data_IF_171217657772
#
_entry.id   IF_171217657772
#
_cell.length_a   1.000
_cell.length_b   1.000
_cell.length_c   1.000
_cell.angle_alpha   90.00
_cell.angle_beta   90.00
_cell.angle_gamma   90.00
#
_symmetry.space_group_name_H-M   'P 1'
#
loop_
_entity.id
_entity.type
_entity.pdbx_description
1 polymer ?
#
# COMPACT_ATOMS: atom_id res chain seq x y z
N UNK A 1 25.41 -17.74 66.09
CA UNK A 1 26.62 -16.96 65.07
C UNK A 1 26.03 -17.77 63.95
N UNK A 2 25.08 -16.93 63.17
CA UNK A 2 24.74 -17.45 61.83
C UNK A 2 25.46 -16.16 60.58
N UNK A 3 26.40 -16.96 59.82
CA UNK A 3 26.69 -16.73 58.86
C UNK A 3 26.09 -16.62 57.64
N UNK A 4 26.19 -15.10 57.21
CA UNK A 4 25.15 -14.72 56.21
C UNK A 4 26.63 -14.22 55.04
N UNK A 5 26.14 -14.97 53.70
CA UNK A 5 27.22 -15.34 52.95
C UNK A 5 26.78 -13.91 51.64
N UNK A 6 27.49 -13.28 51.00
CA UNK A 6 27.83 -12.32 50.56
C UNK A 6 26.57 -12.11 48.98
N UNK A 7 25.76 -11.35 48.93
CA UNK A 7 24.99 -11.00 47.60
C UNK A 7 25.42 -10.86 46.51
N UNK A 8 25.97 -12.30 45.66
CA UNK A 8 26.55 -11.59 44.80
C UNK A 8 25.11 -11.27 43.71
N UNK A 9 25.09 -9.74 43.84
CA UNK A 9 24.32 -9.46 42.68
C UNK A 9 24.58 -9.52 41.41
N UNK A 10 24.42 -10.44 40.57
CA UNK A 10 24.24 -10.33 39.07
C UNK A 10 24.00 -9.16 38.62
N UNK A 11 24.62 -8.06 38.54
CA UNK A 11 24.10 -7.62 37.03
C UNK A 11 24.18 -8.10 35.92
N UNK A 12 23.17 -8.43 35.40
CA UNK A 12 22.96 -8.88 34.03
C UNK A 12 22.91 -7.42 33.21
N UNK A 13 24.15 -7.33 33.09
CA UNK A 13 24.09 -5.52 31.95
C UNK A 13 23.23 -6.67 30.84
N UNK A 14 22.35 -4.97 30.90
CA UNK A 14 21.65 -5.25 29.46
C UNK A 14 22.60 -4.83 28.30
N UNK A 15 22.61 -5.80 27.65
CA UNK A 15 23.86 -5.57 26.42
C UNK A 15 22.98 -4.96 25.08
N UNK A 16 23.16 -3.47 25.52
CA UNK A 16 22.96 -2.11 24.39
C UNK A 16 22.97 -3.13 22.93
N UNK A 17 22.37 -3.35 22.15
CA UNK A 17 22.12 -4.20 21.11
C UNK A 17 23.53 -2.93 19.92
N UNK A 18 23.47 -2.44 20.02
CA UNK A 18 24.44 -1.31 19.21
C UNK A 18 25.70 -0.58 20.16
N UNK A 19 25.54 -0.77 22.07
CA UNK A 19 26.55 -0.05 22.54
C UNK A 19 28.09 -0.58 21.54
N UNK A 20 28.90 0.27 20.90
CA UNK A 20 29.85 0.11 20.16
C UNK A 20 30.61 0.66 21.71
N UNK A 21 31.60 -0.25 21.07
CA UNK A 21 32.98 0.13 22.43
C UNK A 21 34.31 0.95 22.14
N UNK A 22 34.54 2.07 21.72
CA UNK A 22 35.22 2.95 20.63
C UNK A 22 36.49 3.12 21.36
N UNK A 23 36.50 2.50 23.07
CA UNK A 23 38.20 2.40 23.35
C UNK A 23 38.79 1.20 23.86
N UNK A 24 38.17 -0.12 23.41
CA UNK A 24 38.78 -1.29 23.61
C UNK A 24 39.30 -1.46 21.76
N UNK A 25 40.80 -1.42 21.81
CA UNK A 25 41.27 -2.21 20.59
C UNK A 25 41.81 -3.60 20.90
N UNK A 26 40.80 -4.26 20.02
CA UNK A 26 41.53 -5.99 20.43
C UNK A 26 42.37 -6.23 19.13
N UNK A 27 43.71 -6.51 19.32
CA UNK A 27 44.56 -6.80 18.68
C UNK A 27 44.08 -8.00 18.30
N UNK A 28 44.52 -8.57 16.69
CA UNK A 28 44.46 -9.90 15.92
C UNK A 28 42.70 -10.05 15.57
N UNK A 29 41.88 -8.92 15.83
CA UNK A 29 40.46 -9.23 15.38
C UNK A 29 40.31 -7.54 13.68
N UNK A 30 40.57 -8.68 12.91
CA UNK A 30 39.97 -7.98 11.85
C UNK A 30 39.15 -7.93 11.28
N UNK A 31 37.82 -7.16 10.89
CA UNK A 31 36.48 -6.96 10.91
C UNK A 31 36.63 -7.70 8.94
N UNK A 32 35.57 -8.52 9.07
CA UNK A 32 35.87 -8.94 7.01
C UNK A 32 35.15 -7.36 6.61
N UNK A 33 36.26 -6.97 5.87
CA UNK A 33 35.44 -6.16 5.20
C UNK A 33 34.32 -6.41 4.14
N UNK A 34 33.13 -5.66 4.25
CA UNK A 34 32.17 -6.11 3.19
C UNK A 34 32.70 -5.76 1.97
N UNK A 35 33.80 -5.21 1.54
CA UNK A 35 33.99 -5.45 0.23
C UNK A 35 33.87 -6.54 -0.99
N UNK A 36 33.76 -7.64 -0.52
CA UNK A 36 33.66 -8.70 -1.04
C UNK A 36 32.22 -8.89 -0.79
N UNK A 37 31.28 -8.53 -0.63
CA UNK A 37 29.85 -8.73 -0.08
C UNK A 37 29.19 -7.19 -0.45
N UNK A 38 29.91 -6.34 -1.22
CA UNK A 38 29.32 -4.96 -0.98
C UNK A 38 28.13 -5.00 -2.71
N UNK A 39 28.83 -5.78 -3.62
CA UNK A 39 27.96 -5.97 -4.46
C UNK A 39 26.04 -6.30 -4.34
N UNK A 40 26.65 -7.77 -3.61
CA UNK A 40 25.11 -8.41 -2.62
C UNK A 40 24.38 -7.28 -1.67
N UNK A 41 25.03 -6.57 -0.72
CA UNK A 41 24.44 -5.70 -0.16
C UNK A 41 23.75 -4.14 -0.81
N UNK A 42 24.61 -3.95 -1.96
CA UNK A 42 23.93 -2.98 -2.84
C UNK A 42 22.60 -3.98 -3.69
N UNK A 43 22.84 -4.99 -3.86
CA UNK A 43 21.61 -5.62 -4.74
C UNK A 43 20.50 -5.47 -3.65
N UNK A 44 20.65 -5.81 -2.34
CA UNK A 44 19.56 -6.56 -1.48
C UNK A 44 19.27 -4.87 -0.94
N UNK A 45 20.29 -3.87 -0.98
CA UNK A 45 19.54 -2.57 -0.64
C UNK A 45 18.49 -2.05 -1.77
N UNK A 46 19.08 -1.95 -3.16
CA UNK A 46 18.05 -2.28 -4.52
C UNK A 46 16.70 -2.96 -3.85
N UNK A 47 16.73 -4.03 -3.78
CA UNK A 47 15.70 -4.74 -3.90
C UNK A 47 14.26 -4.45 -2.85
N UNK A 48 15.17 -4.39 -1.43
CA UNK A 48 14.36 -3.54 -0.06
C UNK A 48 13.44 -2.29 -0.82
N UNK A 49 14.24 -1.08 -1.76
CA UNK A 49 13.81 0.21 -1.57
C UNK A 49 12.86 -0.37 -2.85
N UNK A 50 12.92 -1.20 -3.91
CA UNK A 50 11.67 -1.52 -4.89
C UNK A 50 10.38 -2.29 -3.82
N UNK A 51 10.81 -2.92 -3.58
CA UNK A 51 9.63 -3.47 -2.18
C UNK A 51 8.76 -2.70 -1.47
N UNK A 52 9.64 -1.01 -0.80
CA UNK A 52 9.27 -0.91 -0.56
C UNK A 52 8.18 0.51 -1.20
N UNK A 53 8.29 0.89 -2.47
CA UNK A 53 7.72 1.26 -3.70
C UNK A 53 6.25 0.69 -3.88
N UNK A 54 6.24 -1.23 -3.92
CA UNK A 54 5.40 -1.76 -3.86
C UNK A 54 4.46 -1.18 -3.14
N UNK A 55 4.84 -1.21 -1.73
CA UNK A 55 4.22 -0.87 0.08
C UNK A 55 4.05 0.80 -0.66
N UNK A 56 4.78 1.51 -0.71
CA UNK A 56 3.99 3.10 -0.66
C UNK A 56 3.40 3.25 -1.65
N UNK A 57 2.81 2.74 -2.94
CA UNK A 57 1.59 2.69 -3.66
C UNK A 57 0.41 1.99 -3.61
N UNK A 58 0.52 0.64 -2.00
CA UNK A 58 -0.38 -0.10 -1.59
C UNK A 58 -1.08 -1.05 -2.40
N UNK A 59 0.18 -1.52 -3.19
CA UNK A 59 -0.07 -2.39 -4.24
C UNK A 59 0.33 -3.57 -3.40
N UNK A 60 -0.19 -5.01 -3.74
CA UNK A 60 -0.16 -6.57 -3.16
C UNK A 60 1.12 -6.92 -3.76
N UNK A 61 1.71 -7.51 -3.22
CA UNK A 61 3.08 -8.27 -3.56
C UNK A 61 2.82 -9.58 -4.30
N UNK A 62 1.61 -10.02 -4.25
CA UNK A 62 1.68 -11.59 -4.74
C UNK A 62 1.48 -10.85 -6.36
N UNK A 63 0.59 -10.19 -6.66
CA UNK A 63 0.30 -9.75 -8.29
C UNK A 63 2.07 -9.27 -8.69
N UNK A 64 2.61 -8.76 -8.03
CA UNK A 64 4.35 -8.39 -8.60
C UNK A 64 5.05 -9.74 -8.78
N UNK A 65 4.59 -10.97 -7.94
CA UNK A 65 5.01 -12.48 -8.32
C UNK A 65 4.79 -13.06 -9.14
N UNK A 66 3.84 -12.50 -9.94
CA UNK A 66 2.84 -12.95 -10.91
C UNK A 66 1.80 -14.09 -10.50
N UNK A 67 0.99 -14.05 -9.16
CA UNK A 67 0.32 -15.18 -8.75
C UNK A 67 -1.17 -14.30 -8.99
N UNK A 68 -2.13 -15.48 -9.62
CA UNK A 68 -2.93 -15.29 -9.94
C UNK A 68 -4.07 -15.04 -8.53
N UNK A 69 -4.92 -13.91 -8.13
CA UNK A 69 -5.34 -13.80 -7.45
C UNK A 69 -6.79 -13.42 -7.74
N UNK A 70 -7.46 -13.85 -6.86
CA UNK A 70 -9.14 -13.67 -6.58
C UNK A 70 -9.28 -12.44 -6.61
N UNK A 71 -8.59 -11.60 -6.54
CA UNK A 71 -8.59 -9.61 -6.53
C UNK A 71 -8.80 -9.25 -8.13
N UNK A 72 -8.14 -9.87 -8.89
CA UNK A 72 -7.96 -9.55 -10.01
C UNK A 72 -9.62 -10.09 -10.82
N UNK A 73 -10.28 -11.38 -10.43
CA UNK A 73 -11.66 -10.99 -11.02
C UNK A 73 -12.59 -10.24 -10.57
N UNK A 74 -12.48 -9.93 -9.32
CA UNK A 74 -13.25 -8.80 -8.94
C UNK A 74 -12.96 -7.44 -9.81
N UNK A 75 -12.17 -7.15 -9.90
CA UNK A 75 -11.46 -5.81 -10.61
C UNK A 75 -12.34 -5.89 -11.38
N UNK A 76 -11.88 -6.94 -12.71
CA UNK A 76 -12.37 -7.15 -13.76
C UNK A 76 -13.82 -7.18 -13.48
N UNK A 77 -14.58 -7.70 -12.75
CA UNK A 77 -15.75 -7.84 -12.53
C UNK A 77 -16.43 -5.90 -12.43
N UNK A 78 -15.89 -5.37 -11.38
CA UNK A 78 -16.43 -4.02 -11.14
C UNK A 78 -15.95 -3.10 -12.53
N UNK A 79 -14.71 -3.42 -12.71
CA UNK A 79 -14.50 -2.56 -14.45
C UNK A 79 -15.63 -2.75 -15.49
N UNK A 80 -15.91 -3.92 -15.65
CA UNK A 80 -17.08 -4.26 -16.52
C UNK A 80 -18.61 -3.35 -16.19
N UNK A 81 -18.72 -3.15 -15.17
CA UNK A 81 -19.63 -2.84 -14.66
C UNK A 81 -20.03 -1.37 -14.91
N UNK A 82 -18.86 -0.94 -15.87
CA UNK A 82 -18.84 0.79 -15.94
C UNK A 82 -18.51 0.54 -17.66
N UNK A 83 -18.73 1.67 -18.47
CA UNK A 83 -18.80 2.25 -19.99
C UNK A 83 -17.42 2.59 -20.08
N UNK A 84 -16.53 2.87 -19.02
CA UNK A 84 -15.61 3.51 -19.45
C UNK A 84 -14.22 2.44 -18.69
N UNK A 85 -13.06 1.61 -19.25
CA UNK A 85 -12.06 0.97 -18.57
C UNK A 85 -11.38 1.79 -17.27
N UNK A 86 -11.72 3.06 -17.20
CA UNK A 86 -10.94 3.78 -16.26
C UNK A 86 -11.91 5.07 -16.33
N UNK A 87 -12.33 5.43 -14.73
CA UNK A 87 -13.21 6.54 -14.42
C UNK A 87 -12.20 8.04 -15.11
N UNK A 88 -13.95 8.83 -15.60
CA UNK A 88 -13.32 9.95 -16.47
C UNK A 88 -13.31 10.82 -15.39
N UNK A 89 -11.98 11.82 -15.18
CA UNK A 89 -12.40 12.92 -14.96
C UNK A 89 -12.61 14.51 -15.59
N UNK A 90 -13.52 15.22 -15.14
CA UNK A 90 -13.68 16.85 -15.64
C UNK A 90 -12.18 17.23 -15.43
N UNK A 91 -11.69 17.79 -16.21
CA UNK A 91 -10.94 18.71 -17.05
C UNK A 91 -10.82 20.18 -15.87
N UNK A 92 -9.89 20.39 -15.03
CA UNK A 92 -10.22 21.10 -13.99
C UNK A 92 -8.80 22.27 -15.41
N UNK A 93 -8.98 23.24 -16.11
CA UNK A 93 -8.18 23.81 -16.51
C UNK A 93 -7.10 24.68 -16.09
N UNK A 94 -6.40 23.58 -15.07
CA UNK A 94 -4.93 23.84 -14.36
C UNK A 94 -4.28 22.95 -15.25
N UNK A 95 -2.69 23.11 -15.73
CA UNK A 95 -1.93 22.01 -16.40
C UNK A 95 -1.05 21.67 -15.32
N UNK A 96 -1.54 21.17 -14.39
CA UNK A 96 -0.79 19.98 -13.58
C UNK A 96 -1.46 18.90 -14.37
N UNK A 97 -1.06 17.80 -15.11
CA UNK A 97 -1.66 16.98 -15.61
C UNK A 97 -0.90 15.74 -14.62
N UNK A 98 -1.69 15.66 -13.30
CA UNK A 98 -0.91 14.83 -12.32
C UNK A 98 -2.02 13.42 -13.06
N UNK A 99 -0.79 12.22 -13.15
CA UNK A 99 -1.37 11.30 -13.86
C UNK A 99 -2.24 10.31 -12.58
N UNK A 100 -3.39 10.65 -12.62
CA UNK A 100 -4.35 10.51 -11.37
C UNK A 100 -4.67 8.78 -11.97
N UNK A 101 -4.39 7.98 -11.49
CA UNK A 101 -4.16 6.37 -11.65
C UNK A 101 -5.03 6.14 -10.47
N UNK A 102 -6.55 6.26 -10.76
CA UNK A 102 -7.88 6.36 -9.76
C UNK A 102 -8.28 5.21 -10.24
N UNK A 103 -8.69 3.58 -9.75
CA UNK A 103 -9.15 2.29 -10.41
C UNK A 103 -10.99 2.47 -9.71
N UNK A 104 -11.89 2.23 -10.71
CA UNK A 104 -12.72 1.88 -10.73
C UNK A 104 -13.54 0.90 -9.28
N UNK A 105 -12.31 0.02 -8.60
CA UNK A 105 -12.36 -0.21 -7.42
C UNK A 105 -12.83 0.92 -6.48
N UNK A 106 -11.41 1.38 -6.51
CA UNK A 106 -11.41 2.58 -5.38
C UNK A 106 -12.78 4.16 -5.35
N UNK A 107 -13.00 3.95 -6.77
CA UNK A 107 -14.29 5.19 -6.80
C UNK A 107 -15.49 4.50 -5.90
N UNK A 108 -15.64 3.04 -5.85
CA UNK A 108 -17.01 2.19 -5.59
C UNK A 108 -17.09 2.00 -4.39
N UNK A 109 -15.12 2.21 -3.55
CA UNK A 109 -15.32 2.08 -2.22
C UNK A 109 -15.77 3.21 -1.42
N UNK A 110 -15.04 4.30 -2.23
CA UNK A 110 -15.02 5.50 -1.32
C UNK A 110 -16.37 6.34 -1.72
N UNK A 111 -17.23 6.47 -3.23
CA UNK A 111 -18.08 6.95 -3.25
C UNK A 111 -19.52 6.38 -2.49
N UNK A 112 -19.88 7.96 -1.71
CA UNK A 112 -21.62 7.24 -1.32
C UNK A 112 -22.44 8.01 -2.17
N UNK A 113 -23.63 6.66 -2.50
CA UNK A 113 -24.27 7.17 -3.93
C UNK A 113 -25.22 8.11 -3.95
N UNK A 114 -25.25 8.23 -2.32
CA UNK A 114 -26.02 9.43 -1.97
C UNK A 114 -25.90 10.85 -2.16
N UNK A 115 -24.15 10.89 -2.39
CA UNK A 115 -23.82 12.24 -2.92
C UNK A 115 -23.56 12.76 -4.22
N UNK A 116 -24.05 11.41 -5.29
CA UNK A 116 -24.02 11.57 -6.84
C UNK A 116 -24.50 12.48 -7.03
N UNK A 117 -24.13 13.81 -7.94
CA UNK A 117 -24.69 15.25 -8.46
C UNK A 117 -25.27 14.89 -10.08
N UNK A 118 -26.32 15.37 -10.05
CA UNK A 118 -26.96 15.50 -11.64
C UNK A 118 -26.89 16.93 -11.86
N UNK A 119 -26.11 17.10 -13.12
CA UNK A 119 -25.47 18.10 -13.65
C UNK A 119 -26.37 18.65 -14.35
N UNK A 120 -26.99 20.10 -14.70
CA UNK A 120 -27.74 20.33 -15.80
C UNK A 120 -27.57 20.09 -17.31
N UNK A 121 -26.31 19.54 -17.57
CA UNK A 121 -26.69 19.51 -18.74
C UNK A 121 -26.63 17.97 -18.83
N UNK A 122 -27.08 17.43 -18.13
CA UNK A 122 -27.65 15.89 -17.91
C UNK A 122 -26.36 14.52 -17.44
N UNK A 123 -25.50 15.22 -17.54
CA UNK A 123 -24.28 13.96 -17.26
C UNK A 123 -24.50 14.20 -15.23
N UNK A 124 -24.12 13.16 -14.71
CA UNK A 124 -23.88 12.91 -13.59
C UNK A 124 -22.09 12.79 -12.58
N UNK A 125 -21.94 13.17 -11.75
CA UNK A 125 -21.01 13.63 -11.46
C UNK A 125 -20.71 12.63 -9.51
N UNK A 126 -19.46 12.54 -9.26
CA UNK A 126 -19.15 12.26 -8.05
C UNK A 126 -17.72 12.68 -8.26
N UNK A 127 -17.74 12.85 -6.39
CA UNK A 127 -15.99 13.24 -5.66
C UNK A 127 -15.50 12.28 -5.25
N UNK A 128 -14.32 11.35 -5.54
CA UNK A 128 -13.86 11.19 -4.29
C UNK A 128 -12.04 11.81 -4.40
N UNK A 129 -11.74 11.53 -3.42
CA UNK A 129 -10.33 12.04 -3.08
C UNK A 129 -9.98 13.18 -3.29
N UNK A 130 -10.87 14.59 -3.40
CA UNK A 130 -10.48 15.15 -4.12
C UNK A 130 -10.82 15.82 -5.64
N UNK A 131 -10.95 14.18 -6.35
CA UNK A 131 -11.31 14.49 -7.72
C UNK A 131 -12.89 14.08 -7.97
N UNK A 132 -12.79 14.95 -9.10
CA UNK A 132 -14.39 14.55 -9.48
C UNK A 132 -14.52 13.87 -10.68
N UNK A 133 -15.51 12.88 -10.46
CA UNK A 133 -15.34 11.94 -11.55
C UNK A 133 -16.77 12.34 -12.54
N UNK A 134 -16.24 12.03 -13.69
CA UNK A 134 -17.86 12.11 -14.89
C UNK A 134 -18.51 11.12 -14.89
N UNK A 135 -19.71 10.67 -15.01
CA UNK A 135 -20.26 9.38 -14.99
C UNK A 135 -21.46 9.68 -15.78
N UNK A 136 -21.42 8.75 -16.92
CA UNK A 136 -22.91 8.19 -17.65
C UNK A 136 -23.99 7.82 -16.66
N UNK A 137 -25.43 8.01 -17.53
CA UNK A 137 -26.49 7.42 -16.77
C UNK A 137 -26.40 5.93 -16.37
N UNK A 138 -25.91 5.51 -17.16
CA UNK A 138 -25.68 3.68 -16.74
C UNK A 138 -24.25 3.72 -15.65
N UNK A 139 -23.60 4.30 -15.49
CA UNK A 139 -22.07 4.47 -14.46
C UNK A 139 -22.56 4.90 -13.50
N UNK A 140 -23.87 5.58 -13.38
CA UNK A 140 -24.50 6.34 -12.31
C UNK A 140 -25.38 5.27 -11.61
N UNK A 141 -26.12 4.69 -12.36
CA UNK A 141 -27.12 3.50 -12.03
C UNK A 141 -26.67 2.24 -11.36
N UNK A 142 -25.44 2.04 -11.91
CA UNK A 142 -24.42 1.11 -11.38
C UNK A 142 -24.25 0.87 -9.81
N UNK A 143 -23.92 2.37 -9.63
CA UNK A 143 -22.97 2.91 -8.24
C UNK A 143 -24.59 2.86 -7.55
N UNK A 144 -25.40 3.43 -7.77
CA UNK A 144 -26.72 3.83 -7.14
C UNK A 144 -27.56 2.33 -6.77
N UNK A 145 -27.30 1.56 -7.02
CA UNK A 145 -27.59 -0.10 -7.15
C UNK A 145 -27.23 -0.43 -5.57
N UNK A 146 -25.72 -0.23 -4.92
CA UNK A 146 -25.00 -0.47 -3.65
C UNK A 146 -24.75 -1.93 -4.11
N UNK A 147 -24.83 -2.32 -5.17
CA UNK A 147 -24.11 -4.22 -5.01
C UNK A 147 -22.49 -4.07 -5.38
N UNK A 148 -22.30 -3.25 -6.35
CA UNK A 148 -20.76 -2.92 -6.36
C UNK A 148 -20.04 -2.51 -5.10
N UNK A 149 -20.78 -1.74 -4.26
CA UNK A 149 -19.91 -1.36 -2.64
C UNK A 149 -20.34 -3.13 -1.98
N UNK A 150 -21.07 -3.90 -1.93
CA UNK A 150 -20.93 -5.03 -1.50
C UNK A 150 -20.39 -5.85 -1.42
N UNK A 151 -20.23 -5.90 -3.34
CA UNK A 151 -19.03 -6.69 -3.80
C UNK A 151 -17.61 -6.35 -2.92
N UNK A 152 -17.60 -4.72 -3.28
CA UNK A 152 -15.87 -4.30 -2.61
C UNK A 152 -15.54 -4.46 -1.08
N UNK A 153 -16.68 -4.42 -0.24
CA UNK A 153 -16.62 -4.92 1.25
C UNK A 153 -16.22 -6.07 1.43
N UNK A 154 -16.82 -7.24 0.53
CA UNK A 154 -15.89 -8.46 0.70
C UNK A 154 -14.50 -8.96 1.24
N UNK A 155 -13.89 -7.61 0.64
CA UNK A 155 -12.15 -7.71 0.81
C UNK A 155 -11.07 -6.58 1.44
N UNK A 156 -10.00 -7.41 2.51
CA UNK A 156 -9.49 -8.42 1.25
C UNK A 156 -10.04 -10.07 1.25
N UNK A 157 -9.96 -11.03 0.62
CA UNK A 157 -10.32 -12.58 0.62
C UNK A 157 -9.30 -12.84 1.15
N UNK A 158 -8.91 -14.18 1.80
CA UNK A 158 -8.56 -14.37 2.84
C UNK A 158 -7.53 -15.14 2.16
N UNK A 159 -7.39 -15.73 1.04
CA UNK A 159 -7.29 -16.40 -0.26
C UNK A 159 -5.50 -15.59 -1.00
N UNK A 160 -5.62 -14.38 -0.91
CA UNK A 160 -4.91 -13.18 -1.43
C UNK A 160 -4.51 -12.02 -0.07
N UNK A 161 -4.14 -12.77 1.13
CA UNK A 161 -3.43 -12.40 2.16
C UNK A 161 -2.23 -13.58 3.04
#
# INVERSE_FOLDING_TARGET
MANNPPVKRHLKSVADPCGLDFLTYRRGVRLLRFEDHLDTLKAAHALSRAYQGVLDRSEIFARQFGAKLKADALEETIRRAFTSESPQFEDHNNDEGGDFNLSWVQVVRDVNPKEIQRKPDGTYQCVTRGLMIKLSESDCAALQTGLLQELAILWPHQDDV
#
